data_IF_321437133778
#
_entry.id   IF_321437133778
#
_cell.length_a   1.000
_cell.length_b   1.000
_cell.length_c   1.000
_cell.angle_alpha   90.00
_cell.angle_beta   90.00
_cell.angle_gamma   90.00
#
_symmetry.space_group_name_H-M   'P 1'
#
loop_
_entity.id
_entity.type
_entity.pdbx_description
1 polymer ?
#
# COMPACT_ATOMS: atom_id res chain seq x y z
N UNK A 1 -0.32 -0.29 -15.33
CA UNK A 1 -1.73 0.26 -16.01
C UNK A 1 -2.91 -0.93 -15.90
N UNK A 2 -3.84 -0.30 -15.99
CA UNK A 2 -5.17 -1.08 -15.75
C UNK A 2 -5.25 -1.26 -14.34
N UNK A 3 -5.02 -0.74 -13.47
CA UNK A 3 -4.76 -0.52 -11.85
C UNK A 3 -6.64 0.51 -11.43
N UNK A 4 -6.60 0.06 -10.32
CA UNK A 4 -7.73 1.24 -9.46
C UNK A 4 -7.53 2.55 -9.50
N UNK A 5 -5.69 2.60 -9.03
CA UNK A 5 -4.95 3.79 -9.03
C UNK A 5 -5.05 4.85 -10.52
N UNK A 6 -4.97 3.63 -11.55
CA UNK A 6 -5.11 4.92 -12.84
C UNK A 6 -6.91 5.11 -13.12
N UNK A 7 -7.39 4.42 -12.22
CA UNK A 7 -9.29 4.40 -12.80
C UNK A 7 -9.57 5.72 -11.62
N UNK A 8 -9.02 5.92 -10.10
CA UNK A 8 -9.22 6.90 -9.47
C UNK A 8 -8.53 8.45 -9.86
N UNK A 9 -7.40 8.43 -10.69
CA UNK A 9 -6.41 9.89 -11.26
C UNK A 9 -7.42 10.53 -12.08
N UNK A 10 -7.80 9.01 -13.04
CA UNK A 10 -9.23 9.42 -14.35
C UNK A 10 -9.99 10.18 -13.53
N UNK A 11 -11.01 9.92 -12.64
CA UNK A 11 -11.83 10.47 -12.07
C UNK A 11 -12.03 11.42 -11.11
N UNK A 12 -10.64 11.62 -10.24
CA UNK A 12 -10.56 12.87 -9.25
C UNK A 12 -9.72 13.96 -10.10
N UNK A 13 -8.85 13.80 -10.57
CA UNK A 13 -7.96 14.30 -11.34
C UNK A 13 -7.73 14.68 -12.60
N UNK A 14 -8.66 15.19 -13.05
CA UNK A 14 -9.24 15.31 -14.72
C UNK A 14 -8.12 15.43 -15.11
N UNK A 15 -7.52 16.71 -14.85
CA UNK A 15 -6.74 17.71 -15.31
C UNK A 15 -5.11 17.49 -14.78
N UNK A 16 -4.97 16.16 -14.28
CA UNK A 16 -3.59 15.78 -14.22
C UNK A 16 -2.85 14.82 -15.34
N UNK A 17 -2.15 15.09 -16.06
CA UNK A 17 -1.00 14.51 -16.91
C UNK A 17 -0.82 13.18 -16.46
N UNK A 18 -1.51 11.69 -16.82
CA UNK A 18 -1.27 10.55 -16.02
C UNK A 18 -0.05 9.69 -17.33
N UNK A 19 0.65 8.93 -16.18
CA UNK A 19 1.84 8.75 -16.73
C UNK A 19 1.83 7.01 -16.34
N UNK A 20 1.57 5.95 -17.14
CA UNK A 20 1.26 4.35 -16.72
C UNK A 20 2.56 3.99 -17.02
N UNK A 21 2.99 2.95 -15.76
CA UNK A 21 4.38 1.89 -16.21
C UNK A 21 3.70 0.81 -15.83
N UNK A 22 4.58 -0.01 -16.58
CA UNK A 22 3.76 -1.51 -16.13
C UNK A 22 4.85 -2.30 -14.79
N UNK A 23 6.09 -1.77 -14.05
CA UNK A 23 5.85 -1.95 -12.30
C UNK A 23 5.99 -0.88 -11.91
N UNK A 24 5.21 -0.82 -10.55
CA UNK A 24 5.02 0.17 -10.00
C UNK A 24 6.19 0.58 -8.77
N UNK A 25 7.35 -0.05 -9.38
CA UNK A 25 8.63 0.59 -8.35
C UNK A 25 8.77 1.50 -9.47
N UNK A 26 8.63 1.24 -10.94
CA UNK A 26 9.62 2.02 -11.92
C UNK A 26 8.31 3.54 -11.99
N UNK A 27 7.14 3.57 -11.41
CA UNK A 27 6.21 4.65 -11.36
C UNK A 27 6.74 5.52 -10.12
N UNK A 28 7.06 4.64 -9.32
CA UNK A 28 7.71 5.40 -7.37
C UNK A 28 9.24 5.86 -7.95
N UNK A 29 9.87 5.78 -8.55
CA UNK A 29 11.06 5.97 -8.92
C UNK A 29 11.10 7.30 -9.74
N UNK A 30 10.20 7.41 -10.34
CA UNK A 30 9.75 8.83 -11.12
C UNK A 30 9.96 10.11 -10.23
N UNK A 31 9.29 9.44 -9.33
CA UNK A 31 8.35 11.01 -8.11
C UNK A 31 10.00 10.76 -7.52
N UNK A 32 10.29 10.00 -6.81
CA UNK A 32 11.40 9.74 -5.74
C UNK A 32 12.69 10.91 -6.68
N UNK A 33 12.65 10.39 -7.66
CA UNK A 33 13.72 11.25 -8.18
C UNK A 33 13.25 12.62 -9.26
N UNK A 34 11.89 12.75 -8.76
CA UNK A 34 11.61 14.46 -9.31
C UNK A 34 10.95 14.77 -11.16
N UNK A 35 10.61 13.33 -11.43
CA UNK A 35 10.14 13.39 -12.60
C UNK A 35 8.98 13.50 -13.07
N UNK A 36 8.14 12.91 -11.90
CA UNK A 36 6.53 13.07 -11.74
C UNK A 36 6.26 13.68 -10.38
N UNK A 37 5.12 14.64 -10.51
CA UNK A 37 4.93 15.41 -9.10
C UNK A 37 4.42 14.45 -8.19
N UNK A 38 3.48 13.16 -8.26
CA UNK A 38 2.63 12.17 -7.33
C UNK A 38 2.53 10.96 -8.06
N UNK A 39 2.47 9.90 -6.72
CA UNK A 39 2.12 8.64 -7.15
C UNK A 39 0.83 7.77 -6.81
N UNK A 40 0.06 7.73 -7.40
CA UNK A 40 -1.07 6.98 -6.52
C UNK A 40 -1.36 5.95 -6.80
N UNK A 41 -1.19 5.07 -5.97
CA UNK A 41 -1.33 3.30 -5.73
C UNK A 41 -1.99 3.04 -4.59
N UNK A 42 -1.39 1.33 -3.90
CA UNK A 42 -1.93 0.76 -2.76
C UNK A 42 -1.23 1.54 -1.56
N UNK A 43 -1.93 1.72 -0.54
CA UNK A 43 -1.18 2.50 0.74
C UNK A 43 -0.05 1.67 1.68
N UNK A 44 -0.09 0.41 1.29
CA UNK A 44 0.95 -0.14 1.82
C UNK A 44 2.33 -0.21 1.25
N UNK A 45 2.09 -0.17 -0.16
CA UNK A 45 3.11 0.25 -1.30
C UNK A 45 4.10 1.55 -0.96
N UNK A 46 3.18 2.41 -1.08
CA UNK A 46 3.57 3.68 -0.94
C UNK A 46 4.13 4.24 0.03
N UNK A 47 4.01 3.17 1.46
CA UNK A 47 4.51 3.67 2.41
C UNK A 47 5.45 2.94 2.71
N UNK A 48 6.11 1.64 1.88
CA UNK A 48 7.40 1.13 1.97
C UNK A 48 8.19 2.06 1.27
N UNK A 49 7.58 2.19 -0.11
CA UNK A 49 8.40 3.36 -1.14
C UNK A 49 9.54 4.40 -0.29
N UNK A 50 8.08 5.19 0.21
CA UNK A 50 8.36 6.09 1.10
C UNK A 50 9.91 6.09 2.34
N UNK A 51 9.06 4.85 2.99
CA UNK A 51 10.27 4.57 3.90
C UNK A 51 11.59 3.73 3.65
N UNK A 52 11.80 3.23 2.39
CA UNK A 52 12.97 2.85 1.77
C UNK A 52 13.80 4.09 1.13
N UNK A 53 13.43 4.68 0.53
CA UNK A 53 13.81 5.63 -0.75
C UNK A 53 13.66 6.91 -0.74
N UNK A 54 12.08 7.15 -0.23
CA UNK A 54 11.25 8.40 -0.50
C UNK A 54 11.86 9.32 0.36
N UNK A 55 12.25 9.33 2.29
CA UNK A 55 12.49 9.94 3.05
C UNK A 55 13.67 11.13 2.52
N UNK A 56 13.18 12.24 2.88
CA UNK A 56 13.90 13.39 2.78
C UNK A 56 13.43 14.16 0.95
N UNK A 57 13.16 13.51 0.48
CA UNK A 57 12.62 13.67 -1.12
C UNK A 57 11.03 13.83 -1.37
N UNK A 58 10.03 13.07 -0.93
CA UNK A 58 9.32 13.14 -1.32
C UNK A 58 8.36 13.22 0.47
N UNK A 59 6.44 13.20 0.25
CA UNK A 59 5.91 13.41 1.41
C UNK A 59 5.30 12.32 1.31
N UNK A 60 4.38 11.29 1.89
CA UNK A 60 3.48 10.08 2.21
C UNK A 60 2.38 10.62 2.68
N UNK A 61 1.55 10.46 1.48
CA UNK A 61 -0.07 11.50 2.43
C UNK A 61 -0.77 10.21 3.05
N UNK A 62 -0.51 9.48 3.89
CA UNK A 62 -1.52 8.00 4.62
C UNK A 62 -2.71 8.72 4.92
N UNK A 63 -3.56 9.40 4.23
CA UNK A 63 -4.86 9.43 4.42
C UNK A 63 -5.62 8.62 2.32
N UNK A 64 -6.17 7.70 2.94
CA UNK A 64 -6.67 6.60 1.70
C UNK A 64 -7.77 8.04 1.30
N UNK A 65 -7.83 7.83 -0.05
CA UNK A 65 -9.14 8.63 -0.60
C UNK A 65 -10.39 7.86 -1.26
N UNK A 66 -9.81 6.50 -1.51
CA UNK A 66 -10.60 5.09 -2.28
C UNK A 66 -10.54 4.66 -0.79
N UNK A 67 -12.07 3.88 -0.80
CA UNK A 67 -11.95 2.49 -0.14
C UNK A 67 -11.90 1.45 -0.83
N UNK A 68 -10.86 0.57 -0.91
CA UNK A 68 -10.28 -0.75 -1.42
C UNK A 68 -9.89 -2.13 -0.37
N UNK A 69 -10.72 -2.57 0.07
CA UNK A 69 -10.24 -3.68 0.97
C UNK A 69 -9.63 -4.47 0.38
N UNK A 70 -8.79 -5.09 1.23
CA UNK A 70 -7.92 -6.54 0.88
C UNK A 70 -8.36 -7.55 1.72
N UNK A 71 -8.30 -8.49 1.18
CA UNK A 71 -8.89 -9.74 1.49
C UNK A 71 -7.92 -11.15 1.48
N UNK A 72 -7.80 -12.01 2.09
CA UNK A 72 -7.19 -13.70 1.71
C UNK A 72 -8.37 -14.25 0.59
N UNK A 73 -8.06 -14.76 0.02
CA UNK A 73 -8.66 -15.80 -0.72
C UNK A 73 -8.90 -17.18 -0.12
N UNK A 74 -9.56 -17.71 0.10
CA UNK A 74 -9.89 -19.19 0.65
C UNK A 74 -10.77 -20.29 0.15
N UNK A 75 -10.52 -21.30 -0.03
CA UNK A 75 -11.28 -22.75 -0.86
C UNK A 75 -12.92 -22.04 -0.46
N UNK A 76 -14.08 -22.49 -1.05
CA UNK A 76 -15.14 -21.82 -1.24
C UNK A 76 -15.20 -23.88 -0.38
N UNK A 77 -16.65 -22.46 0.44
CA UNK A 77 -17.34 -24.13 1.44
C UNK A 77 -16.76 -24.29 2.74
N UNK A 78 -15.89 -23.80 3.56
CA UNK A 78 -15.29 -23.76 4.52
C UNK A 78 -15.16 -22.71 5.36
N UNK A 79 -16.69 -22.76 6.16
CA UNK A 79 -17.00 -21.62 6.96
C UNK A 79 -16.71 -21.48 8.45
N UNK A 80 -15.56 -22.57 8.93
CA UNK A 80 -15.03 -22.53 10.09
C UNK A 80 -13.51 -21.78 9.66
N UNK A 81 -13.21 -22.08 8.58
CA UNK A 81 -11.77 -21.60 8.37
C UNK A 81 -12.34 -20.33 8.51
N UNK A 82 -12.84 -19.80 7.62
CA UNK A 82 -13.20 -18.25 7.12
C UNK A 82 -13.51 -17.65 8.69
N UNK A 83 -14.55 -18.20 9.35
CA UNK A 83 -14.54 -17.61 11.00
C UNK A 83 -13.07 -17.66 11.78
N UNK A 84 -12.14 -18.85 11.52
CA UNK A 84 -10.86 -18.64 12.04
C UNK A 84 -10.38 -17.66 11.86
N UNK A 85 -10.07 -17.14 10.41
CA UNK A 85 -9.31 -16.18 9.86
C UNK A 85 -9.79 -14.64 10.11
N UNK A 86 -11.18 -14.75 10.18
CA UNK A 86 -11.75 -13.11 10.63
C UNK A 86 -11.51 -13.36 12.31
N UNK A 87 -11.86 -14.15 13.26
CA UNK A 87 -11.75 -14.04 14.66
C UNK A 87 -10.25 -13.69 15.09
N UNK A 88 -8.78 -14.42 14.09
CA UNK A 88 -7.65 -13.88 13.78
C UNK A 88 -7.06 -12.61 14.07
N UNK A 89 -7.40 -11.63 12.69
CA UNK A 89 -7.79 -10.24 12.27
C UNK A 89 -8.17 -9.92 13.51
N UNK A 90 -9.70 -9.99 13.89
CA UNK A 90 -10.05 -9.02 14.90
C UNK A 90 -9.13 -9.54 16.38
N UNK A 91 -8.51 -10.65 16.64
CA UNK A 91 -7.78 -10.58 17.87
C UNK A 91 -6.79 -9.40 17.64
N UNK A 92 -5.88 -10.07 16.47
CA UNK A 92 -4.56 -9.09 15.89
C UNK A 92 -4.94 -7.67 15.83
N UNK A 93 -5.69 -6.98 15.92
CA UNK A 93 -6.25 -5.68 15.60
C UNK A 93 -6.54 -5.05 17.28
N UNK A 94 -6.88 -6.48 17.79
CA UNK A 94 -7.35 -5.75 18.99
C UNK A 94 -6.45 -5.60 20.66
N UNK A 95 -5.14 -6.53 20.01
CA UNK A 95 -4.26 -6.90 21.22
C UNK A 95 -2.87 -6.06 20.71
N UNK A 96 -2.87 -5.33 19.44
CA UNK A 96 -1.84 -4.60 18.67
C UNK A 96 -1.10 -5.00 18.21
N UNK A 97 -0.81 -6.81 17.92
CA UNK A 97 -0.01 -6.87 16.94
C UNK A 97 -0.12 -6.94 15.60
N UNK A 98 -1.42 -6.54 14.70
CA UNK A 98 -1.13 -6.36 13.70
C UNK A 98 -0.44 -4.29 13.15
N UNK A 99 -0.50 -4.03 13.96
CA UNK A 99 -0.21 -2.32 14.40
C UNK A 99 1.21 -2.64 14.51
N UNK A 100 1.77 -3.54 15.11
CA UNK A 100 3.36 -3.55 15.25
C UNK A 100 3.76 -4.61 14.15
N UNK A 101 3.19 -5.30 13.42
CA UNK A 101 3.24 -6.04 12.26
C UNK A 101 3.56 -5.17 10.80
N UNK A 102 2.52 -4.28 10.63
CA UNK A 102 2.37 -3.03 9.77
C UNK A 102 3.35 -2.64 9.89
N UNK A 103 3.79 -1.88 10.83
CA UNK A 103 5.10 -1.12 11.43
C UNK A 103 6.16 -1.85 10.90
N UNK A 104 6.25 -2.67 11.65
CA UNK A 104 7.69 -3.33 10.73
C UNK A 104 8.08 -3.63 9.58
N UNK A 105 6.80 -4.16 8.92
CA UNK A 105 6.95 -4.98 7.23
C UNK A 105 6.36 -3.18 6.47
N UNK A 106 5.63 -2.36 6.98
CA UNK A 106 5.25 -1.59 5.65
C UNK A 106 5.46 0.12 6.11
N UNK A 107 5.64 0.69 7.14
CA UNK A 107 5.16 1.96 7.47
C UNK A 107 6.87 2.58 7.99
N UNK A 108 7.42 1.67 9.02
CA UNK A 108 8.50 1.96 9.68
C UNK A 108 9.90 1.20 9.06
N UNK A 109 9.26 -0.08 7.75
CA UNK A 109 10.14 -0.35 7.31
C UNK A 109 11.80 -1.12 7.95
N UNK A 110 11.23 -1.59 9.04
CA UNK A 110 12.34 -2.02 10.00
C UNK A 110 12.91 -2.87 9.95
N UNK A 111 12.22 -4.66 9.18
CA UNK A 111 12.32 -5.32 8.97
C UNK A 111 14.10 -5.63 8.06
N UNK A 112 14.24 -4.01 7.46
CA UNK A 112 15.50 -3.67 6.53
C UNK A 112 16.59 -3.71 8.10
N UNK A 113 16.67 -3.57 9.09
CA UNK A 113 17.78 -3.63 9.88
C UNK A 113 18.53 -4.92 10.28
N UNK A 114 17.02 -6.10 9.65
CA UNK A 114 16.93 -7.62 10.02
C UNK A 114 18.09 -8.37 8.98
N UNK A 115 18.04 -7.94 7.90
CA UNK A 115 18.61 -8.28 6.95
C UNK A 115 19.35 -7.78 6.16
N UNK A 116 20.68 -8.55 6.00
CA UNK A 116 22.17 -8.55 6.14
C UNK A 116 22.09 -7.92 4.22
#
# INVERSE_FOLDING_TARGET
>A
MGTTGEKAIKTYLPNATYKGYEAEADAAMEVINGKADALIYDLPFCGYMYASHGKGKTVFLNEPFTFEPLAWAINQGDPDFMNYLNNFLRQTKGDGFYEKTYNYWISGAEWKKDVK
#
